data_IF_975427470211
#
_entry.id   IF_975427470211
#
_cell.length_a   1.000
_cell.length_b   1.000
_cell.length_c   1.000
_cell.angle_alpha   90.00
_cell.angle_beta   90.00
_cell.angle_gamma   90.00
#
_symmetry.space_group_name_H-M   'P 1'
#
loop_
_entity.id
_entity.type
_entity.pdbx_description
1 polymer ?
#
# COMPACT_ATOMS: atom_id res chain seq x y z
N UNK A 1 28.89 30.61 6.19
CA UNK A 1 29.07 29.78 6.24
C UNK A 1 28.41 29.33 6.04
N UNK A 2 28.28 29.31 6.16
CA UNK A 2 28.42 28.63 5.51
C UNK A 2 27.23 27.77 5.26
N UNK A 3 26.92 27.79 5.67
CA UNK A 3 26.31 27.86 5.36
C UNK A 3 25.79 26.51 5.37
N UNK A 4 25.74 26.16 5.36
CA UNK A 4 25.71 25.46 4.78
C UNK A 4 24.90 24.58 5.09
N UNK A 5 24.63 24.69 4.47
CA UNK A 5 23.44 24.45 3.82
C UNK A 5 22.71 23.17 4.75
N UNK A 6 22.31 23.58 5.25
CA UNK A 6 21.26 22.72 5.91
C UNK A 6 21.08 21.74 5.05
N UNK A 7 21.68 21.01 5.30
CA UNK A 7 21.65 19.81 4.77
C UNK A 7 20.31 19.38 4.27
N UNK A 8 19.72 19.79 3.19
CA UNK A 8 18.49 18.88 3.25
C UNK A 8 18.40 18.04 3.58
N UNK A 9 17.41 17.64 4.09
CA UNK A 9 16.81 17.04 4.52
C UNK A 9 16.72 15.90 3.83
N UNK A 10 17.03 14.40 3.49
CA UNK A 10 17.55 13.58 2.72
C UNK A 10 16.02 12.97 2.20
N UNK A 11 15.94 12.28 1.00
CA UNK A 11 14.33 12.23 0.68
C UNK A 11 14.29 11.51 1.73
N UNK A 12 12.95 11.18 1.68
CA UNK A 12 12.58 9.77 2.71
C UNK A 12 12.78 8.60 1.89
N UNK A 13 13.27 8.50 0.93
CA UNK A 13 13.90 7.25 0.34
C UNK A 13 14.49 5.89 1.03
N UNK A 14 14.89 6.39 2.12
CA UNK A 14 15.56 5.22 2.70
C UNK A 14 14.68 5.00 4.08
N UNK A 15 13.32 5.22 4.12
CA UNK A 15 12.33 4.97 5.06
C UNK A 15 11.76 3.69 5.19
N UNK A 16 11.54 2.83 6.18
CA UNK A 16 10.89 1.84 6.05
C UNK A 16 9.35 1.86 5.39
N UNK A 17 9.03 0.84 4.88
CA UNK A 17 8.08 0.74 3.95
C UNK A 17 7.25 -0.68 4.17
N UNK A 18 6.42 -0.86 4.01
CA UNK A 18 5.23 -1.70 4.10
C UNK A 18 4.93 -2.34 2.47
N UNK A 19 5.11 -3.76 2.64
CA UNK A 19 4.53 -4.16 1.34
C UNK A 19 3.27 -5.03 1.90
N UNK A 20 1.73 -4.64 1.39
CA UNK A 20 0.65 -4.96 2.27
C UNK A 20 -0.10 -6.16 1.19
N UNK A 21 -1.22 -6.17 1.70
CA UNK A 21 -2.28 -7.66 0.90
C UNK A 21 -3.55 -7.24 1.69
N UNK A 22 -4.82 -6.56 0.80
CA UNK A 22 -6.11 -7.13 0.82
C UNK A 22 -6.45 -7.88 0.13
N UNK A 23 -7.43 -8.65 0.96
CA UNK A 23 -7.79 -9.84 0.39
C UNK A 23 -9.33 -9.75 0.46
N UNK A 24 -10.24 -10.43 -0.46
CA UNK A 24 -11.70 -10.03 -0.66
C UNK A 24 -12.24 -12.12 -0.30
N UNK A 25 -12.62 -11.55 0.76
CA UNK A 25 -13.17 -12.65 1.52
C UNK A 25 -14.50 -13.63 0.88
N UNK A 26 -14.61 -13.04 -0.01
CA UNK A 26 -15.52 -13.11 -0.76
C UNK A 26 -15.63 -14.63 -2.06
N UNK A 27 -14.30 -13.76 -2.81
CA UNK A 27 -14.41 -14.62 -3.99
C UNK A 27 -12.58 -14.46 -3.90
N UNK A 28 -12.04 -14.56 -2.98
CA UNK A 28 -10.67 -14.54 -2.42
C UNK A 28 -9.82 -13.90 -3.51
N UNK A 29 -10.23 -13.04 -4.07
CA UNK A 29 -9.48 -11.82 -5.29
C UNK A 29 -8.60 -11.08 -4.18
N UNK A 30 -7.85 -10.57 -5.06
CA UNK A 30 -6.57 -10.09 -3.91
C UNK A 30 -5.44 -8.81 -4.65
N UNK A 31 -5.42 -7.68 -3.44
CA UNK A 31 -4.54 -6.41 -3.93
C UNK A 31 -2.96 -6.78 -3.07
N UNK A 32 -2.14 -6.55 -3.81
CA UNK A 32 -1.13 -6.11 -3.63
C UNK A 32 -0.14 -4.60 -3.45
N UNK A 33 -0.01 -4.02 -2.30
CA UNK A 33 0.36 -2.62 -2.97
C UNK A 33 1.53 -2.30 -1.69
N UNK A 34 1.82 -0.80 -1.80
CA UNK A 34 2.94 -0.46 -0.90
C UNK A 34 2.69 0.48 0.20
N UNK A 35 3.27 0.87 1.13
CA UNK A 35 2.87 2.37 1.61
C UNK A 35 4.23 2.77 2.77
N UNK A 36 4.36 3.87 2.67
CA UNK A 36 5.64 4.06 3.68
C UNK A 36 4.78 4.11 5.51
N UNK A 37 6.13 3.49 6.19
CA UNK A 37 5.68 3.44 7.43
C UNK A 37 5.96 4.66 7.96
N UNK A 38 4.92 5.72 8.71
CA UNK A 38 4.69 6.38 9.61
C UNK A 38 5.08 6.87 10.73
N UNK A 39 6.55 7.19 11.41
CA UNK A 39 6.71 6.64 12.84
C UNK A 39 7.28 5.75 13.50
N UNK A 40 7.55 4.79 12.41
CA UNK A 40 7.09 3.21 13.22
C UNK A 40 6.43 2.60 13.14
N UNK A 41 5.28 3.34 13.03
CA UNK A 41 3.83 2.32 13.10
C UNK A 41 3.07 1.68 12.13
N UNK A 42 3.70 0.51 12.18
CA UNK A 42 3.44 -0.36 10.91
C UNK A 42 1.39 -0.52 10.44
N UNK A 43 1.13 -0.55 11.61
CA UNK A 43 -0.26 -1.25 11.46
C UNK A 43 -1.06 -0.03 11.45
N UNK A 44 -0.86 1.03 11.94
CA UNK A 44 -1.64 2.43 11.69
C UNK A 44 -1.27 3.19 10.87
N UNK A 45 -0.53 2.58 9.67
CA UNK A 45 0.67 3.40 8.49
C UNK A 45 -0.89 2.43 7.52
N UNK A 46 -0.59 0.87 7.87
CA UNK A 46 -1.72 0.49 6.68
C UNK A 46 -2.94 0.53 6.97
N UNK A 47 -3.75 1.32 7.88
CA UNK A 47 -4.77 1.82 8.49
C UNK A 47 -4.90 3.13 7.26
N UNK A 48 -3.71 3.60 7.30
CA UNK A 48 -4.37 4.77 6.54
C UNK A 48 -4.28 4.79 5.39
N UNK A 49 -3.53 3.78 4.61
CA UNK A 49 -3.59 3.47 3.36
C UNK A 49 -4.90 2.85 2.79
N UNK A 50 -5.13 1.54 3.71
CA UNK A 50 -6.63 1.09 3.57
C UNK A 50 -7.77 2.45 3.49
N UNK A 51 -8.05 3.18 4.52
CA UNK A 51 -8.89 4.10 4.48
C UNK A 51 -8.84 5.33 3.13
N UNK A 52 -7.54 5.55 2.65
CA UNK A 52 -7.32 6.23 1.39
C UNK A 52 -7.89 4.93 0.45
N UNK A 53 -7.90 3.88 0.35
CA UNK A 53 -8.15 3.18 -0.88
C UNK A 53 -10.36 3.20 -0.86
N UNK A 54 -10.46 3.14 0.50
CA UNK A 54 -11.64 3.22 1.20
C UNK A 54 -12.82 4.33 0.18
N UNK A 55 -12.07 5.73 0.44
CA UNK A 55 -11.94 6.80 0.04
C UNK A 55 -12.13 6.93 -1.20
N UNK A 56 -11.14 6.46 -2.40
CA UNK A 56 -11.06 6.23 -3.54
C UNK A 56 -12.49 5.55 -4.39
N UNK A 57 -12.75 4.58 -3.52
CA UNK A 57 -13.77 3.68 -3.84
C UNK A 57 -15.22 4.40 -3.47
N UNK A 58 -15.14 4.79 -2.16
CA UNK A 58 -16.93 5.19 -1.99
C UNK A 58 -16.96 6.88 -2.42
N UNK A 59 -16.09 7.83 -1.96
CA UNK A 59 -16.46 8.62 -2.06
C UNK A 59 -15.68 9.51 -3.60
N UNK A 60 -14.95 8.74 -3.97
CA UNK A 60 -14.44 9.39 -5.41
C UNK A 60 -15.19 8.61 -6.81
N UNK A 61 -15.42 7.38 -6.65
CA UNK A 61 -16.04 6.85 -7.67
C UNK A 61 -14.86 6.19 -8.71
N UNK A 62 -13.33 5.83 -8.02
CA UNK A 62 -12.68 5.56 -8.84
C UNK A 62 -13.17 3.90 -9.15
N UNK A 63 -12.39 3.73 -10.77
CA UNK A 63 -12.77 2.46 -11.53
C UNK A 63 -11.75 1.60 -11.09
N UNK A 64 -10.93 1.70 -10.74
CA UNK A 64 -9.62 0.70 -10.55
C UNK A 64 -10.35 -0.22 -10.40
N UNK A 65 -10.19 -1.93 -10.39
CA UNK A 65 -10.36 -2.52 -9.97
C UNK A 65 -10.40 -3.14 -8.12
N UNK A 66 -9.50 -2.33 -7.91
CA UNK A 66 -9.71 -2.68 -6.30
C UNK A 66 -10.79 -1.82 -5.53
N UNK A 67 -10.78 -0.38 -6.51
CA UNK A 67 -12.02 -0.04 -5.95
C UNK A 67 -13.46 -0.38 -6.61
N UNK A 68 -13.45 -0.67 -7.42
CA UNK A 68 -14.65 -1.08 -7.65
C UNK A 68 -15.47 -2.93 -6.98
N UNK A 69 -14.58 -3.81 -6.78
CA UNK A 69 -13.86 -4.71 -5.53
C UNK A 69 -14.96 -4.20 -4.76
N UNK A 70 -14.24 -3.49 -4.34
CA UNK A 70 -14.50 -2.52 -2.60
C UNK A 70 -16.19 -2.59 -2.50
N UNK A 71 -16.29 -1.86 -3.80
CA UNK A 71 -17.99 -1.09 -4.11
C UNK A 71 -18.90 -2.66 -4.30
N UNK A 72 -18.32 -3.48 -5.30
CA UNK A 72 -19.41 -4.83 -5.23
C UNK A 72 -19.56 -5.84 -3.98
N UNK A 73 -18.28 -5.70 -2.99
CA UNK A 73 -18.24 -7.11 -2.10
C UNK A 73 -18.66 -5.83 -0.46
N UNK A 74 -18.38 -4.61 -0.53
CA UNK A 74 -18.25 -4.19 0.72
C UNK A 74 -17.35 -3.83 1.54
N UNK A 75 -16.76 -2.88 2.15
CA UNK A 75 -15.75 -2.84 2.94
C UNK A 75 -15.45 -4.40 3.96
N UNK A 76 -16.30 -4.55 4.61
CA UNK A 76 -16.26 -5.52 5.82
C UNK A 76 -15.74 -6.69 4.99
N UNK A 77 -15.98 -7.07 3.59
CA UNK A 77 -15.64 -8.12 3.25
C UNK A 77 -14.05 -8.21 2.84
N UNK A 78 -12.85 -7.20 2.83
CA UNK A 78 -11.51 -7.26 3.15
C UNK A 78 -10.86 -7.41 4.17
N UNK A 79 -9.80 -8.16 4.04
CA UNK A 79 -9.11 -8.18 5.42
C UNK A 79 -7.52 -7.74 4.95
N UNK A 80 -7.01 -6.68 5.50
CA UNK A 80 -5.54 -6.52 5.65
C UNK A 80 -4.48 -7.29 5.88
N UNK A 81 -3.17 -7.13 5.84
CA UNK A 81 -2.48 -7.76 5.98
C UNK A 81 -0.80 -7.25 5.52
N UNK A 82 0.37 -7.21 6.87
CA UNK A 82 1.62 -6.74 6.05
C UNK A 82 2.26 -7.63 5.76
N UNK A 83 2.54 -7.82 4.73
CA UNK A 83 3.28 -9.27 3.74
C UNK A 83 5.00 -9.12 4.39
N UNK A 84 5.27 -8.04 4.05
CA UNK A 84 7.41 -7.78 4.17
C UNK A 84 7.32 -5.92 4.96
N UNK A 85 8.46 -6.31 5.65
CA UNK A 85 8.44 -4.61 5.87
C UNK A 85 9.96 -4.08 5.10
N UNK A 86 10.45 -3.56 4.58
CA UNK A 86 11.25 -2.90 3.77
C UNK A 86 11.93 -1.90 3.88
N UNK A 87 13.41 -1.34 4.09
CA UNK A 87 13.88 -0.25 4.16
C UNK A 87 14.40 -0.01 2.73
N UNK A 88 13.66 1.10 2.21
CA UNK A 88 13.97 2.04 1.13
C UNK A 88 12.85 1.86 0.34
N UNK A 89 12.62 2.93 -0.47
CA UNK A 89 11.27 2.82 -1.57
C UNK A 89 11.40 1.91 -2.23
N UNK A 90 12.59 2.14 -3.00
CA UNK A 90 13.10 1.91 -4.31
C UNK A 90 13.07 -0.42 -4.40
N UNK A 91 13.73 -0.32 -3.34
CA UNK A 91 13.68 -1.87 -2.69
C UNK A 91 12.08 -2.40 -2.42
N UNK A 92 11.28 -1.30 -1.98
CA UNK A 92 10.17 -1.71 -1.41
C UNK A 92 9.19 -1.86 -3.04
N UNK A 93 9.60 -1.08 -3.67
CA UNK A 93 8.88 -1.40 -5.04
C UNK A 93 9.48 -2.46 -6.04
N UNK A 94 10.96 -2.95 -5.78
CA UNK A 94 10.94 -4.23 -6.12
C UNK A 94 10.61 -5.47 -6.16
N UNK A 95 10.06 -5.32 -4.73
CA UNK A 95 9.82 -6.61 -4.27
C UNK A 95 7.89 -6.83 -4.18
N UNK A 96 7.47 -5.51 -4.50
CA UNK A 96 6.10 -5.88 -4.78
C UNK A 96 5.92 -5.81 -6.39
N UNK A 97 6.74 -5.56 -7.14
CA UNK A 97 7.15 -6.15 -8.59
C UNK A 97 6.92 -7.37 -8.70
N UNK A 98 8.10 -7.57 -7.95
CA UNK A 98 8.29 -9.28 -7.91
C UNK A 98 6.84 -10.13 -7.51
N UNK A 99 6.63 -9.70 -6.22
CA UNK A 99 5.27 -10.64 -5.59
C UNK A 99 4.06 -10.24 -6.85
N UNK A 100 4.30 -9.39 -7.25
CA UNK A 100 2.80 -9.10 -8.50
C UNK A 100 2.84 -10.59 -9.67
N UNK A 101 4.34 -10.36 -9.71
CA UNK A 101 4.71 -11.41 -10.89
C UNK A 101 4.55 -12.66 -9.99
N UNK A 102 4.57 -12.96 -9.51
CA UNK A 102 4.77 -14.41 -8.93
C UNK A 102 2.98 -14.87 -8.74
N UNK A 103 2.55 -13.63 -7.53
CA UNK A 103 1.32 -14.45 -7.42
C UNK A 103 0.10 -13.74 -7.76
N UNK A 104 0.44 -13.36 -9.28
CA UNK A 104 -0.51 -12.85 -10.03
C UNK A 104 -2.18 -12.16 -9.26
N UNK A 105 -2.13 -10.99 -8.34
CA UNK A 105 -2.84 -11.03 -7.54
C UNK A 105 -4.04 -10.04 -8.70
N UNK A 106 -5.03 -10.69 -8.57
CA UNK A 106 -6.55 -10.42 -9.41
C UNK A 106 -6.85 -8.56 -9.17
N UNK A 107 -6.56 -8.64 -8.19
CA UNK A 107 -6.95 -7.03 -8.12
C UNK A 107 -6.20 -5.49 -8.85
N UNK A 108 -4.67 -5.75 -9.43
CA UNK A 108 -3.81 -4.93 -9.27
C UNK A 108 -4.13 -4.92 -10.70
N UNK A 109 -4.78 -5.35 -11.38
CA UNK A 109 -4.88 -5.06 -13.25
C UNK A 109 -5.43 -4.41 -14.06
#
# INVERSE_FOLDING_TARGET
MTDKPRKRRKRRNDRNHLVYKLTCAVDGSFYIGITFVDKGKKEKSLDRRWRAHLRNALDYGKENLLSVAIRTHTPESFTQEILHVVRGKQACHDLERELIQELRPHLNM
#
